data_IF_693285808731
#
_entry.id   IF_693285808731
#
_cell.length_a   1.000
_cell.length_b   1.000
_cell.length_c   1.000
_cell.angle_alpha   90.00
_cell.angle_beta   90.00
_cell.angle_gamma   90.00
#
_symmetry.space_group_name_H-M   'P 1'
#
loop_
_entity.id
_entity.type
_entity.pdbx_description
1 polymer ?
#
# COMPACT_ATOMS: atom_id res chain seq x y z
N UNK A 1 -16.95 29.59 -14.78
CA UNK A 1 -17.58 30.26 -13.65
C UNK A 1 -19.05 29.36 -13.65
N UNK A 2 -19.71 29.33 -14.25
CA UNK A 2 -21.00 28.74 -14.06
C UNK A 2 -21.15 27.49 -13.63
N UNK A 3 -20.42 26.57 -14.54
CA UNK A 3 -20.29 24.95 -14.50
C UNK A 3 -19.67 24.74 -13.30
N UNK A 4 -18.17 25.77 -12.67
CA UNK A 4 -17.64 25.25 -10.92
C UNK A 4 -18.61 25.51 -10.13
N UNK A 5 -19.59 26.47 -10.22
CA UNK A 5 -20.91 26.63 -9.44
C UNK A 5 -21.65 25.25 -8.99
N UNK A 6 -22.19 25.52 -10.61
CA UNK A 6 -23.25 23.81 -10.19
C UNK A 6 -22.68 22.64 -10.21
N UNK A 7 -21.37 22.58 -10.59
CA UNK A 7 -20.52 21.56 -10.71
C UNK A 7 -21.26 20.50 -11.86
N UNK A 8 -21.82 20.46 -12.81
CA UNK A 8 -22.36 20.15 -13.38
C UNK A 8 -22.03 20.80 -15.09
N UNK A 9 -21.36 19.85 -16.17
CA UNK A 9 -21.35 20.91 -17.31
C UNK A 9 -22.54 20.41 -18.19
N UNK A 10 -23.13 19.55 -18.47
CA UNK A 10 -24.63 18.79 -18.72
C UNK A 10 -25.47 20.16 -18.67
N UNK A 11 -25.57 20.73 -17.35
CA UNK A 11 -26.37 21.70 -16.92
C UNK A 11 -25.59 22.84 -17.13
N UNK A 12 -24.56 23.27 -17.43
CA UNK A 12 -24.15 24.58 -18.05
C UNK A 12 -24.27 24.58 -19.56
N UNK A 13 -24.27 23.34 -20.49
CA UNK A 13 -24.42 22.88 -21.70
C UNK A 13 -26.20 23.24 -21.74
N UNK A 14 -26.59 22.76 -21.49
CA UNK A 14 -28.51 22.94 -20.89
C UNK A 14 -28.65 24.47 -20.77
N UNK A 15 -28.26 25.43 -19.89
CA UNK A 15 -28.19 26.67 -20.35
C UNK A 15 -28.04 27.15 -21.21
N UNK A 16 -26.86 27.08 -21.85
CA UNK A 16 -26.60 27.59 -23.28
C UNK A 16 -27.54 26.74 -24.29
N UNK A 17 -27.82 25.94 -24.51
CA UNK A 17 -28.80 25.61 -25.38
C UNK A 17 -30.21 26.44 -25.42
N UNK A 18 -30.36 26.40 -23.99
CA UNK A 18 -31.92 26.90 -23.70
C UNK A 18 -31.78 28.61 -24.01
N UNK A 19 -30.36 29.09 -23.65
CA UNK A 19 -30.62 30.58 -24.57
C UNK A 19 -30.08 30.33 -26.15
N UNK A 20 -29.43 29.60 -26.51
CA UNK A 20 -29.76 29.62 -28.27
C UNK A 20 -31.29 29.58 -29.17
N UNK A 21 -32.19 29.23 -27.80
CA UNK A 21 -33.46 29.42 -28.40
C UNK A 21 -34.11 31.02 -28.67
N UNK A 22 -33.11 31.78 -28.28
CA UNK A 22 -33.66 33.23 -28.28
C UNK A 22 -32.97 34.02 -29.55
N UNK A 23 -31.87 33.02 -30.04
CA UNK A 23 -31.47 33.90 -31.18
C UNK A 23 -30.05 34.29 -30.99
N UNK A 24 -29.87 34.51 -29.58
CA UNK A 24 -28.26 35.50 -29.14
C UNK A 24 -27.27 34.67 -29.31
N UNK A 25 -27.15 33.33 -29.19
CA UNK A 25 -26.28 32.44 -28.93
C UNK A 25 -25.49 32.39 -30.38
N UNK A 26 -24.47 32.98 -30.97
CA UNK A 26 -23.71 32.76 -32.39
C UNK A 26 -22.55 31.54 -32.06
N UNK A 27 -22.08 30.79 -33.04
CA UNK A 27 -21.04 29.87 -33.06
C UNK A 27 -19.49 30.65 -32.52
N UNK A 28 -19.27 31.94 -32.91
CA UNK A 28 -18.10 32.83 -31.87
C UNK A 28 -18.17 32.79 -30.48
N UNK A 29 -19.20 32.95 -30.10
CA UNK A 29 -19.63 33.31 -28.71
C UNK A 29 -19.81 31.91 -27.79
N UNK A 30 -20.41 30.43 -28.58
CA UNK A 30 -20.66 29.47 -28.02
C UNK A 30 -19.65 28.87 -27.94
N UNK A 31 -18.63 29.08 -28.62
CA UNK A 31 -17.09 28.01 -28.54
C UNK A 31 -16.46 28.44 -27.64
N UNK A 32 -16.00 29.21 -26.69
CA UNK A 32 -15.18 29.78 -25.63
C UNK A 32 -16.19 29.71 -24.58
N UNK A 33 -17.73 29.56 -24.38
CA UNK A 33 -18.62 29.02 -23.44
C UNK A 33 -18.63 27.40 -23.09
N UNK A 34 -18.90 26.57 -24.39
CA UNK A 34 -18.47 25.30 -24.61
C UNK A 34 -17.29 25.04 -23.52
N UNK A 35 -15.89 25.25 -24.31
CA UNK A 35 -14.65 24.94 -23.43
C UNK A 35 -14.25 25.56 -22.46
N UNK A 36 -14.83 26.80 -22.05
CA UNK A 36 -14.96 27.10 -20.21
C UNK A 36 -16.10 26.22 -19.53
N UNK A 37 -16.92 25.30 -20.22
CA UNK A 37 -17.87 24.28 -19.35
C UNK A 37 -16.52 23.20 -19.23
N UNK A 38 -16.05 22.79 -20.07
CA UNK A 38 -15.18 21.61 -19.65
C UNK A 38 -13.76 21.85 -18.92
N UNK A 39 -13.40 23.00 -19.00
CA UNK A 39 -12.63 23.64 -17.64
C UNK A 39 -13.08 23.72 -16.48
N UNK A 40 -14.39 24.37 -16.17
CA UNK A 40 -15.33 23.92 -15.23
C UNK A 40 -15.35 22.88 -14.88
N UNK A 41 -15.67 21.53 -15.26
CA UNK A 41 -15.43 20.37 -15.09
C UNK A 41 -14.68 19.64 -13.99
N UNK A 42 -13.51 20.03 -14.44
CA UNK A 42 -12.36 19.63 -14.04
C UNK A 42 -11.70 20.15 -12.75
N UNK A 43 -12.51 21.24 -11.79
CA UNK A 43 -12.83 21.97 -10.56
C UNK A 43 -13.32 21.10 -9.77
N UNK A 44 -14.46 20.16 -10.32
CA UNK A 44 -15.08 18.89 -9.46
C UNK A 44 -14.28 18.09 -8.41
N UNK A 45 -13.59 17.22 -9.19
CA UNK A 45 -12.21 16.38 -8.55
C UNK A 45 -10.97 17.64 -7.75
N UNK A 46 -11.17 18.18 -8.12
CA UNK A 46 -10.15 19.12 -6.96
C UNK A 46 -10.32 19.46 -5.48
N UNK A 47 -12.17 19.71 -5.62
CA UNK A 47 -12.51 20.45 -4.18
C UNK A 47 -12.58 18.93 -3.29
N UNK A 48 -12.84 17.65 -4.22
CA UNK A 48 -12.81 16.43 -3.08
C UNK A 48 -11.00 15.93 -2.47
N UNK A 49 -9.84 16.85 -3.32
CA UNK A 49 -8.43 16.39 -2.96
C UNK A 49 -8.03 16.28 -1.23
N UNK A 50 -8.81 17.21 -0.52
CA UNK A 50 -8.37 17.36 0.71
C UNK A 50 -7.91 16.42 1.42
N UNK A 51 -8.49 14.86 1.62
CA UNK A 51 -8.49 13.52 1.91
C UNK A 51 -7.86 12.88 1.10
N UNK A 52 -7.64 13.01 0.29
CA UNK A 52 -6.79 11.95 -0.73
C UNK A 52 -5.57 11.96 -1.29
N UNK A 53 -5.37 10.41 -1.30
CA UNK A 53 -4.00 9.78 -1.49
C UNK A 53 -3.50 10.58 -2.89
N UNK A 54 -2.03 10.60 -2.44
CA UNK A 54 -0.90 11.04 -3.80
C UNK A 54 -1.50 10.86 -4.77
N UNK A 55 -1.87 9.91 -5.21
CA UNK A 55 -2.64 9.10 -7.17
C UNK A 55 -3.44 9.96 -6.79
N UNK A 56 -4.61 9.55 -6.14
CA UNK A 56 -5.98 10.63 -6.24
C UNK A 56 -5.85 11.89 -6.48
N UNK A 57 -4.58 12.89 -5.85
CA UNK A 57 -4.30 14.16 -6.09
C UNK A 57 -4.01 14.41 -7.83
N UNK A 58 -3.13 13.66 -8.13
CA UNK A 58 -2.42 13.48 -8.96
C UNK A 58 -3.40 13.66 -10.10
N UNK A 59 -4.06 12.06 -10.04
CA UNK A 59 -5.55 11.37 -10.86
C UNK A 59 -6.29 12.86 -11.16
N UNK A 60 -6.71 13.88 -9.93
CA UNK A 60 -7.25 14.99 -10.21
C UNK A 60 -6.83 16.50 -10.96
N UNK A 61 -5.03 15.90 -10.87
CA UNK A 61 -4.87 17.07 -11.78
C UNK A 61 -4.30 16.73 -12.99
N UNK A 62 -4.38 15.58 -13.31
CA UNK A 62 -4.01 15.04 -15.21
C UNK A 62 -5.82 15.44 -15.48
N UNK A 63 -6.58 15.20 -14.86
CA UNK A 63 -7.94 15.69 -15.58
C UNK A 63 -8.19 17.06 -15.46
N UNK A 64 -7.63 18.06 -14.88
CA UNK A 64 -7.40 19.63 -14.58
C UNK A 64 -6.72 19.83 -16.14
N UNK A 65 -5.33 18.64 -16.15
CA UNK A 65 -4.23 19.39 -16.99
C UNK A 65 -5.41 19.13 -18.45
N UNK A 66 -5.91 18.12 -18.85
CA UNK A 66 -6.42 17.52 -20.05
C UNK A 66 -7.62 18.55 -20.72
N UNK A 67 -8.34 19.00 -19.28
CA UNK A 67 -9.45 20.25 -19.79
C UNK A 67 -9.03 21.57 -19.93
N UNK A 68 -7.90 21.88 -19.05
CA UNK A 68 -7.36 23.02 -19.59
C UNK A 68 -6.73 23.30 -20.56
N UNK A 69 -5.45 22.33 -20.65
CA UNK A 69 -4.36 22.32 -21.50
C UNK A 69 -5.48 21.99 -23.20
N UNK A 70 -6.12 21.53 -22.89
CA UNK A 70 -6.87 21.05 -24.16
C UNK A 70 -7.62 22.06 -24.53
N UNK A 71 -8.82 22.83 -23.82
CA UNK A 71 -9.57 23.76 -24.03
C UNK A 71 -8.72 25.24 -24.82
N UNK A 72 -6.99 25.17 -24.42
CA UNK A 72 -6.85 26.56 -24.51
C UNK A 72 -5.99 26.08 -26.06
N UNK A 73 -5.40 25.13 -26.60
CA UNK A 73 -4.97 24.42 -27.95
C UNK A 73 -6.35 24.39 -28.05
N UNK A 74 -7.25 23.96 -28.17
CA UNK A 74 -8.61 24.18 -29.03
C UNK A 74 -8.91 25.36 -29.47
N UNK A 75 -9.03 26.39 -28.39
CA UNK A 75 -9.22 27.64 -28.62
C UNK A 75 -8.75 28.82 -29.38
N UNK A 76 -7.10 27.97 -29.08
CA UNK A 76 -6.52 28.89 -30.37
C UNK A 76 -6.11 28.42 -31.51
N UNK A 77 -6.35 27.36 -31.81
CA UNK A 77 -6.13 26.46 -33.41
C UNK A 77 -7.80 26.32 -33.68
N UNK A 78 -8.83 27.07 -33.32
CA UNK A 78 -10.22 27.53 -33.90
C UNK A 78 -10.04 28.85 -34.29
N UNK A 79 -9.39 29.84 -33.33
CA UNK A 79 -8.68 31.56 -34.11
C UNK A 79 -8.20 31.59 -34.73
N UNK A 80 -7.00 30.31 -34.45
CA UNK A 80 -5.96 30.34 -35.66
C UNK A 80 -6.61 30.35 -37.30
N UNK A 81 -7.83 29.42 -37.19
CA UNK A 81 -8.60 28.43 -38.80
C UNK A 81 -9.12 30.09 -38.80
N UNK A 82 -9.94 30.56 -37.58
CA UNK A 82 -10.63 31.57 -38.02
C UNK A 82 -10.00 33.15 -38.82
N UNK A 83 -9.01 33.25 -38.61
CA UNK A 83 -8.05 34.36 -38.73
C UNK A 83 -7.93 34.29 -40.07
N UNK A 84 -6.86 32.89 -40.55
CA UNK A 84 -6.15 32.80 -41.53
C UNK A 84 -6.83 31.99 -42.72
N UNK A 85 -8.26 31.33 -42.99
CA UNK A 85 -9.26 30.72 -43.83
C UNK A 85 -10.24 31.48 -43.87
N UNK A 86 -10.95 31.87 -42.42
CA UNK A 86 -11.86 32.21 -42.48
C UNK A 86 -13.32 30.74 -42.31
N UNK A 87 -14.28 30.99 -41.01
CA UNK A 87 -14.98 29.72 -40.64
C UNK A 87 -16.32 30.48 -41.16
N UNK A 88 -16.82 30.29 -42.38
CA UNK A 88 -18.16 30.50 -42.97
C UNK A 88 -19.57 30.99 -42.10
N UNK A 89 -19.61 29.87 -40.81
CA UNK A 89 -20.44 30.30 -40.06
C UNK A 89 -20.70 30.85 -38.88
N UNK A 90 -19.12 31.90 -38.53
CA UNK A 90 -18.99 32.19 -37.74
C UNK A 90 -19.68 33.17 -36.61
N UNK A 91 -20.68 33.87 -37.61
CA UNK A 91 -21.55 35.01 -37.33
C UNK A 91 -22.71 34.14 -37.15
N UNK A 92 -22.96 32.79 -37.36
CA UNK A 92 -24.30 32.21 -37.46
C UNK A 92 -24.85 32.03 -36.25
N UNK A 93 -26.13 32.34 -36.00
CA UNK A 93 -27.11 31.67 -35.24
C UNK A 93 -27.13 30.37 -34.53
N UNK A 94 -26.84 29.82 -33.04
CA UNK A 94 -26.44 27.89 -33.50
C UNK A 94 -28.01 27.79 -32.74
N UNK A 95 -28.42 26.51 -32.91
CA UNK A 95 -29.72 25.62 -32.54
C UNK A 95 -28.96 24.72 -31.72
N UNK A 96 -30.31 24.64 -30.53
CA UNK A 96 -29.78 23.32 -29.64
C UNK A 96 -28.44 21.94 -30.04
N UNK A 97 -29.31 21.53 -31.18
CA UNK A 97 -27.98 20.34 -31.64
C UNK A 97 -26.95 20.63 -31.97
N UNK A 98 -26.61 21.99 -32.79
CA UNK A 98 -25.42 22.58 -33.10
C UNK A 98 -24.29 22.92 -31.57
N UNK A 99 -24.89 23.65 -30.98
CA UNK A 99 -24.34 23.20 -29.08
C UNK A 99 -24.11 22.03 -29.09
N UNK A 100 -25.01 21.00 -28.75
CA UNK A 100 -24.61 19.56 -28.54
C UNK A 100 -23.36 19.13 -29.78
N UNK A 101 -23.56 19.07 -30.88
CA UNK A 101 -22.43 18.63 -31.72
C UNK A 101 -21.16 19.03 -31.27
N UNK A 102 -21.13 20.48 -31.15
CA UNK A 102 -19.61 20.87 -30.95
C UNK A 102 -19.24 21.28 -29.88
N UNK A 103 -20.08 20.41 -28.29
CA UNK A 103 -19.38 20.27 -27.32
C UNK A 103 -18.82 18.53 -27.13
N UNK A 104 -19.53 18.00 -28.34
CA UNK A 104 -19.16 16.55 -28.62
C UNK A 104 -17.73 16.69 -29.49
N UNK A 105 -18.02 16.69 -30.36
CA UNK A 105 -16.66 17.12 -31.55
C UNK A 105 -15.56 17.65 -30.44
N UNK A 106 -15.55 19.06 -29.67
CA UNK A 106 -14.73 19.42 -29.04
C UNK A 106 -13.90 18.36 -27.92
N UNK A 107 -14.85 17.90 -27.13
CA UNK A 107 -14.52 16.11 -26.52
C UNK A 107 -13.90 15.57 -27.07
N UNK A 108 -14.51 14.94 -28.15
CA UNK A 108 -13.38 13.83 -28.94
C UNK A 108 -12.19 14.56 -29.56
N UNK A 109 -12.26 15.87 -30.41
CA UNK A 109 -10.56 16.26 -30.11
C UNK A 109 -9.71 16.28 -29.00
N UNK A 110 -9.99 16.59 -28.55
CA UNK A 110 -9.13 16.95 -26.88
C UNK A 110 -8.93 15.48 -26.36
N UNK A 111 -9.57 14.29 -26.82
CA UNK A 111 -9.32 12.85 -26.08
C UNK A 111 -8.21 12.34 -27.51
N UNK A 112 -8.69 12.36 -29.10
CA UNK A 112 -7.53 12.11 -29.74
C UNK A 112 -6.36 12.94 -29.86
N UNK A 113 -6.09 14.34 -29.35
CA UNK A 113 -4.97 14.99 -28.95
C UNK A 113 -3.92 14.58 -27.97
N UNK A 114 -4.64 14.10 -27.02
CA UNK A 114 -3.94 14.05 -25.64
C UNK A 114 -3.76 12.54 -25.48
N UNK A 115 -4.27 11.34 -26.50
CA UNK A 115 -4.26 9.99 -26.19
C UNK A 115 -2.87 9.53 -26.49
N UNK A 116 -2.09 10.28 -27.33
CA UNK A 116 -0.57 9.59 -27.52
C UNK A 116 0.16 10.63 -26.89
N UNK A 117 0.01 11.98 -26.06
CA UNK A 117 0.66 12.20 -25.38
C UNK A 117 0.01 12.25 -23.48
N UNK A 118 -0.54 10.76 -23.25
CA UNK A 118 -1.06 10.77 -21.72
C UNK A 118 -0.04 10.78 -21.11
N UNK A 119 1.01 9.89 -21.40
CA UNK A 119 2.51 10.37 -20.67
C UNK A 119 2.94 11.84 -19.79
N UNK A 120 2.46 12.91 -20.99
CA UNK A 120 3.15 13.87 -20.84
C UNK A 120 2.43 14.62 -19.51
N UNK A 121 0.68 14.25 -19.15
CA UNK A 121 0.20 14.81 -18.38
C UNK A 121 0.74 14.27 -17.03
N UNK A 122 0.64 12.79 -17.34
CA UNK A 122 1.07 12.31 -16.16
C UNK A 122 2.39 12.80 -15.34
N UNK A 123 4.02 12.79 -16.32
CA UNK A 123 4.55 13.95 -15.86
C UNK A 123 4.62 15.19 -15.00
N UNK A 124 3.61 15.76 -15.85
CA UNK A 124 3.28 16.88 -14.90
C UNK A 124 2.53 16.97 -13.80
N UNK A 125 1.22 15.73 -13.48
CA UNK A 125 1.33 15.60 -12.48
C UNK A 125 2.09 15.28 -11.10
N UNK A 126 2.89 14.20 -11.97
CA UNK A 126 4.29 13.77 -10.96
C UNK A 126 4.95 15.16 -10.51
N UNK A 127 5.16 15.84 -11.45
CA UNK A 127 6.00 17.32 -10.95
C UNK A 127 5.23 18.34 -9.98
N UNK A 128 3.87 18.25 -10.15
CA UNK A 128 2.98 18.88 -9.07
C UNK A 128 3.13 18.56 -7.61
N UNK A 129 2.93 17.07 -7.65
CA UNK A 129 3.17 16.05 -6.61
C UNK A 129 3.95 15.13 -6.87
N UNK A 130 5.18 15.55 -5.89
CA UNK A 130 6.41 14.91 -6.26
C UNK A 130 6.04 13.32 -5.29
N UNK A 131 6.99 12.29 -5.44
CA UNK A 131 7.08 11.18 -4.58
C UNK A 131 8.93 11.75 -3.64
N UNK A 132 8.39 11.43 -2.32
CA UNK A 132 10.23 11.64 -2.22
C UNK A 132 11.12 10.39 -3.10
N UNK A 133 12.13 11.16 -2.92
CA UNK A 133 13.59 9.53 -3.51
C UNK A 133 13.32 8.51 -2.67
N UNK A 134 13.19 8.69 -1.48
CA UNK A 134 12.83 7.27 -0.51
C UNK A 134 11.87 6.46 -1.19
N UNK A 135 10.31 7.11 -1.33
CA UNK A 135 9.40 6.63 -1.68
C UNK A 135 9.31 6.14 -2.78
N UNK A 136 10.25 6.57 -3.93
CA UNK A 136 10.00 6.08 -5.12
C UNK A 136 11.07 4.60 -5.42
N UNK A 137 12.03 4.70 -4.67
CA UNK A 137 13.10 3.84 -4.17
C UNK A 137 12.46 2.66 -3.20
N UNK A 138 11.39 3.04 -2.29
CA UNK A 138 10.78 1.90 -1.43
C UNK A 138 9.60 1.13 -2.29
N UNK A 139 9.06 1.91 -3.55
CA UNK A 139 8.47 1.61 -4.39
C UNK A 139 8.76 0.36 -5.94
N UNK A 140 10.29 0.63 -5.55
CA UNK A 140 10.57 0.35 -7.10
C UNK A 140 10.93 -1.61 -6.81
N UNK A 141 10.83 -1.93 -7.94
CA UNK A 141 11.03 -3.53 -7.87
C UNK A 141 12.62 -3.73 -7.99
N UNK A 142 13.01 -5.08 -7.40
CA UNK A 142 14.59 -5.29 -7.44
C UNK A 142 14.81 -5.62 -8.91
N UNK A 143 15.88 -5.39 -9.03
CA UNK A 143 16.12 -5.99 -10.81
C UNK A 143 16.89 -7.57 -10.32
N UNK A 144 16.51 -7.98 -11.09
CA UNK A 144 17.29 -9.59 -10.88
C UNK A 144 17.95 -10.00 -12.06
N UNK A 145 18.87 -10.17 -12.24
CA UNK A 145 19.53 -10.12 -13.69
C UNK A 145 20.13 -11.57 -13.91
N UNK A 146 19.30 -12.03 -15.09
CA UNK A 146 19.49 -13.57 -15.57
C UNK A 146 21.02 -13.70 -16.11
N UNK A 147 21.27 -12.52 -16.07
CA UNK A 147 22.84 -13.28 -17.10
C UNK A 147 23.85 -13.62 -15.72
N UNK A 148 23.94 -13.14 -14.65
CA UNK A 148 24.00 -13.65 -13.45
C UNK A 148 24.44 -15.24 -12.88
N UNK A 149 23.26 -15.84 -13.61
CA UNK A 149 22.96 -17.34 -13.20
C UNK A 149 24.68 -18.17 -13.59
N UNK A 150 25.16 -17.92 -14.42
CA UNK A 150 27.11 -18.06 -14.64
C UNK A 150 27.80 -18.05 -14.13
N UNK A 151 26.90 -17.23 -12.10
CA UNK A 151 28.02 -17.09 -11.55
C UNK A 151 27.27 -17.58 -10.03
N UNK A 152 26.45 -18.61 -9.89
CA UNK A 152 25.66 -18.71 -9.16
C UNK A 152 26.00 -17.93 -7.47
N UNK A 153 27.08 -17.87 -6.72
CA UNK A 153 27.28 -17.13 -5.63
C UNK A 153 26.53 -15.92 -5.68
N UNK A 154 26.96 -14.75 -6.79
CA UNK A 154 26.88 -13.49 -7.37
C UNK A 154 24.97 -13.40 -7.83
N UNK A 155 24.65 -14.47 -8.33
CA UNK A 155 23.23 -14.30 -8.17
C UNK A 155 22.19 -14.94 -6.86
N UNK A 156 22.95 -15.53 -6.06
CA UNK A 156 22.00 -15.79 -4.63
C UNK A 156 22.48 -14.19 -4.00
N UNK A 157 23.70 -13.50 -4.12
CA UNK A 157 23.87 -12.84 -2.62
C UNK A 157 22.63 -11.77 -3.88
N UNK A 158 22.40 -11.71 -5.18
CA UNK A 158 21.25 -10.37 -5.87
C UNK A 158 19.66 -11.04 -5.56
N UNK A 159 19.71 -12.03 -5.19
CA UNK A 159 18.87 -12.47 -5.06
C UNK A 159 18.14 -12.43 -3.31
N UNK A 160 18.78 -12.62 -2.83
CA UNK A 160 19.09 -12.08 -0.92
C UNK A 160 18.75 -10.88 -0.85
N UNK A 161 19.83 -10.11 -1.43
CA UNK A 161 19.80 -8.31 -1.81
C UNK A 161 17.90 -8.07 -1.91
N UNK A 162 17.22 -8.74 -2.97
CA UNK A 162 15.74 -8.92 -3.08
C UNK A 162 14.97 -9.19 -1.95
N UNK A 163 15.08 -9.94 -1.13
CA UNK A 163 14.29 -10.83 -0.13
C UNK A 163 14.80 -9.29 1.16
N UNK A 164 15.68 -9.16 1.22
CA UNK A 164 15.85 -8.32 2.45
C UNK A 164 15.14 -6.48 1.80
N UNK A 165 15.09 -6.18 0.70
CA UNK A 165 14.09 -5.37 0.48
C UNK A 165 12.65 -5.57 0.92
N UNK A 166 12.17 -7.19 0.18
CA UNK A 166 10.80 -7.71 0.66
C UNK A 166 10.79 -7.60 2.01
N UNK A 167 11.31 -8.18 3.06
CA UNK A 167 11.04 -7.93 4.49
C UNK A 167 10.36 -6.49 5.14
N UNK A 168 11.72 -5.92 4.45
CA UNK A 168 11.45 -3.78 4.81
C UNK A 168 10.02 -3.28 4.45
N UNK A 169 9.69 -4.27 3.68
CA UNK A 169 8.29 -3.98 3.05
C UNK A 169 6.90 -4.61 3.81
N UNK A 170 7.07 -5.61 3.95
CA UNK A 170 6.77 -6.31 4.89
C UNK A 170 6.40 -6.11 6.47
N UNK A 171 7.72 -5.44 7.03
CA UNK A 171 7.39 -4.91 8.28
C UNK A 171 7.08 -3.58 8.57
N UNK A 172 7.28 -3.13 7.25
CA UNK A 172 6.77 -1.28 7.45
C UNK A 172 5.05 -1.23 7.34
N UNK A 173 4.30 -2.81 6.65
CA UNK A 173 3.32 -2.96 6.36
C UNK A 173 2.42 -2.80 7.85
N UNK A 174 2.85 -3.79 8.45
CA UNK A 174 2.61 -4.14 9.92
C UNK A 174 2.41 -2.63 10.62
N UNK A 175 3.65 -2.37 10.42
CA UNK A 175 3.86 -0.89 11.50
C UNK A 175 2.67 0.06 11.41
N UNK A 176 2.44 0.72 9.94
CA UNK A 176 1.55 1.40 9.39
C UNK A 176 0.02 0.67 9.71
N UNK A 177 -0.24 -0.53 9.51
CA UNK A 177 -2.00 -1.43 9.63
C UNK A 177 -2.26 -1.37 11.38
N UNK A 178 -1.07 -1.54 12.31
CA UNK A 178 -1.79 -1.78 13.63
C UNK A 178 -2.45 -0.08 14.06
N UNK A 179 -1.37 1.06 13.84
CA UNK A 179 -2.33 2.69 13.98
C UNK A 179 -3.37 2.71 13.78
N UNK A 180 -3.71 1.83 12.19
CA UNK A 180 -5.38 2.50 11.82
C UNK A 180 -6.04 1.44 12.63
N UNK A 181 -6.45 0.54 13.39
CA UNK A 181 -7.19 0.22 14.52
C UNK A 181 -7.57 1.37 15.49
N UNK A 182 -6.60 2.50 15.77
CA UNK A 182 -7.23 3.45 16.32
C UNK A 182 -7.11 4.83 15.87
N UNK A 183 -7.08 4.87 14.37
CA UNK A 183 -7.52 5.74 13.81
C UNK A 183 -7.48 5.72 12.96
N UNK A 184 -8.27 5.75 11.51
CA UNK A 184 -8.50 4.98 10.25
C UNK A 184 -7.91 6.33 9.86
N UNK A 185 -7.58 6.06 8.23
CA UNK A 185 -6.54 6.96 7.67
C UNK A 185 -6.41 6.32 6.40
N UNK A 186 -7.13 6.58 4.92
CA UNK A 186 -7.19 6.14 3.78
C UNK A 186 -5.77 6.51 3.16
N UNK A 187 -5.25 7.07 3.11
CA UNK A 187 -3.77 7.57 2.34
C UNK A 187 -2.75 6.23 3.10
N UNK A 188 -3.06 6.07 4.40
CA UNK A 188 -2.05 4.95 5.07
C UNK A 188 -2.61 3.59 4.12
N UNK A 189 -4.41 3.43 4.06
CA UNK A 189 -4.92 2.48 4.00
C UNK A 189 -4.14 1.96 2.06
N UNK A 190 -4.33 2.68 1.37
CA UNK A 190 -4.01 3.08 -0.30
C UNK A 190 -2.42 2.93 0.03
N UNK A 191 -1.37 3.27 1.32
CA UNK A 191 -0.48 3.08 0.37
C UNK A 191 0.34 1.19 1.17
N UNK A 192 -0.14 0.74 2.07
CA UNK A 192 -0.64 -0.21 2.35
C UNK A 192 -1.17 -1.57 1.16
N UNK A 193 -1.76 -1.27 0.18
CA UNK A 193 -2.11 -1.71 -0.81
C UNK A 193 -1.63 -1.89 -1.68
N UNK A 194 -0.81 -0.77 -2.02
CA UNK A 194 0.01 -0.55 -3.04
C UNK A 194 1.66 -1.40 -2.73
N UNK A 195 2.10 -1.28 -1.27
CA UNK A 195 3.02 -2.08 -1.70
C UNK A 195 2.74 -3.86 -1.21
N UNK A 196 1.54 -3.94 -0.99
CA UNK A 196 1.30 -5.57 -0.53
C UNK A 196 1.47 -5.75 -2.30
N UNK A 197 0.75 -5.26 -3.43
CA UNK A 197 0.38 -5.58 -4.36
C UNK A 197 2.11 -5.53 -5.30
N UNK A 198 3.14 -5.05 -4.50
CA UNK A 198 4.59 -5.22 -4.87
C UNK A 198 5.36 -6.20 -4.06
N UNK A 199 5.07 -6.61 -2.58
CA UNK A 199 5.39 -8.01 -2.33
C UNK A 199 5.15 -8.96 -3.18
N UNK A 200 3.62 -9.37 -3.30
CA UNK A 200 3.51 -10.49 -4.12
C UNK A 200 3.96 -10.60 -5.58
N UNK A 201 4.74 -9.55 -6.08
CA UNK A 201 5.29 -9.36 -7.58
C UNK A 201 6.49 -9.55 -6.91
N UNK A 202 7.41 -9.15 -6.24
CA UNK A 202 8.71 -9.01 -5.71
C UNK A 202 8.37 -10.98 -5.11
N UNK A 203 7.82 -11.65 -4.77
CA UNK A 203 7.40 -13.20 -4.20
C UNK A 203 7.51 -13.89 -5.81
N UNK A 204 6.61 -13.35 -6.15
CA UNK A 204 6.50 -14.24 -7.79
C UNK A 204 8.15 -14.26 -8.39
N UNK A 205 8.81 -13.01 -8.96
CA UNK A 205 9.71 -12.54 -9.44
C UNK A 205 11.10 -13.06 -8.77
N UNK A 206 11.27 -13.15 -7.36
CA UNK A 206 12.13 -13.91 -6.43
C UNK A 206 11.79 -15.38 -6.86
N UNK A 207 10.80 -15.90 -6.69
CA UNK A 207 10.93 -17.49 -6.95
C UNK A 207 11.09 -18.00 -8.27
N UNK A 208 10.83 -16.88 -9.15
CA UNK A 208 10.83 -17.45 -10.36
C UNK A 208 12.45 -17.41 -10.88
N UNK A 209 12.99 -16.36 -10.08
CA UNK A 209 14.58 -16.56 -10.85
C UNK A 209 15.39 -17.30 -9.67
N UNK A 210 14.99 -17.26 -8.85
CA UNK A 210 15.91 -18.66 -8.11
C UNK A 210 15.30 -20.06 -8.36
N UNK A 211 14.00 -20.57 -8.99
CA UNK A 211 14.04 -21.72 -9.57
C UNK A 211 15.09 -21.83 -11.12
N UNK A 212 15.18 -20.89 -11.64
CA UNK A 212 15.75 -20.50 -12.82
C UNK A 212 16.83 -21.42 -12.69
N UNK A 213 17.56 -20.47 -11.74
CA UNK A 213 19.15 -20.34 -11.01
C UNK A 213 19.40 -22.35 -10.56
N UNK A 214 18.37 -23.16 -10.39
CA UNK A 214 18.39 -24.73 -9.85
C UNK A 214 18.88 -25.25 -11.44
N UNK A 215 18.45 -24.46 -12.28
CA UNK A 215 18.61 -25.23 -14.02
C UNK A 215 20.27 -24.97 -13.93
N UNK A 216 21.12 -24.71 -12.90
CA UNK A 216 22.31 -24.07 -13.84
C UNK A 216 23.29 -25.82 -12.58
N UNK A 217 24.15 -26.02 -12.99
CA UNK A 217 25.00 -26.66 -12.47
C UNK A 217 25.38 -25.87 -10.65
N UNK A 218 24.91 -26.46 -10.15
CA UNK A 218 24.95 -25.95 -8.57
C UNK A 218 25.85 -26.83 -7.21
N UNK A 219 26.77 -26.34 -6.70
CA UNK A 219 26.86 -26.92 -5.34
C UNK A 219 26.29 -27.28 -4.27
N UNK A 220 26.47 -28.15 -3.36
CA UNK A 220 25.61 -28.84 -2.38
C UNK A 220 24.88 -27.28 -1.58
N UNK A 221 26.39 -26.52 -1.33
CA UNK A 221 26.10 -25.46 -0.60
C UNK A 221 25.14 -24.39 -1.29
N UNK A 222 25.44 -24.59 -2.39
CA UNK A 222 24.48 -22.86 -3.13
C UNK A 222 22.94 -23.69 -3.29
N UNK A 223 22.84 -25.24 -3.82
CA UNK A 223 21.41 -26.05 -3.36
C UNK A 223 20.58 -25.67 -2.27
N UNK A 224 21.63 -25.81 -1.48
CA UNK A 224 20.63 -25.64 -0.03
C UNK A 224 20.24 -23.95 0.18
N UNK A 225 21.53 -23.12 -0.14
CA UNK A 225 21.23 -22.13 0.19
C UNK A 225 19.94 -21.23 -0.98
N UNK A 226 19.40 -21.97 -2.46
CA UNK A 226 18.37 -21.71 -2.65
C UNK A 226 17.13 -22.30 -2.18
N UNK A 227 17.48 -23.35 -1.53
CA UNK A 227 16.20 -23.75 -0.73
C UNK A 227 15.79 -22.42 0.70
N UNK A 228 17.06 -22.37 1.04
CA UNK A 228 16.16 -21.36 2.08
C UNK A 228 15.72 -20.39 1.70
N UNK A 229 16.45 -19.71 0.55
CA UNK A 229 15.74 -18.56 0.04
C UNK A 229 14.20 -18.81 -0.79
N UNK A 230 14.10 -19.02 -0.80
CA UNK A 230 12.59 -19.65 -1.07
C UNK A 230 11.75 -19.90 0.33
N UNK A 231 12.23 -20.66 1.05
CA UNK A 231 11.28 -20.14 2.29
C UNK A 231 11.74 -19.22 3.14
N UNK A 232 12.16 -18.20 2.48
CA UNK A 232 12.11 -16.84 3.50
C UNK A 232 11.60 -16.09 2.89
N UNK A 233 11.48 -15.85 1.65
CA UNK A 233 10.40 -15.77 0.90
C UNK A 233 8.94 -15.50 1.08
N UNK A 234 8.95 -16.62 1.24
CA UNK A 234 7.04 -17.36 1.67
C UNK A 234 7.12 -16.49 2.88
N UNK A 235 7.74 -16.98 4.30
CA UNK A 235 7.71 -16.16 5.60
C UNK A 235 7.43 -14.56 5.52
N UNK A 236 8.23 -14.31 4.39
CA UNK A 236 8.02 -12.60 4.51
C UNK A 236 6.83 -11.99 3.98
N UNK A 237 6.99 -12.72 2.73
CA UNK A 237 5.44 -12.65 2.10
C UNK A 237 4.17 -12.76 3.02
N UNK A 238 4.08 -14.17 3.67
CA UNK A 238 2.68 -14.25 4.58
C UNK A 238 2.94 -12.80 6.20
N UNK A 239 4.10 -12.70 6.25
CA UNK A 239 3.82 -11.26 6.89
C UNK A 239 3.34 -9.99 6.54
N UNK A 240 3.70 -9.43 5.11
CA UNK A 240 2.48 -8.75 4.63
C UNK A 240 1.51 -9.30 4.01
N UNK A 241 0.77 -9.96 4.00
CA UNK A 241 -0.31 -10.47 4.26
C UNK A 241 -1.09 -10.62 5.51
N UNK A 242 -0.57 -10.99 6.41
CA UNK A 242 -0.95 -10.65 7.70
C UNK A 242 -1.09 -8.92 7.82
N UNK A 243 -0.59 -7.76 7.91
CA UNK A 243 -0.61 -6.80 8.31
C UNK A 243 -1.57 -6.26 7.15
N UNK A 244 -2.27 -6.57 5.56
CA UNK A 244 -3.29 -6.69 4.88
C UNK A 244 -4.55 -6.67 5.84
N UNK A 245 -4.16 -8.03 6.26
CA UNK A 245 -5.59 -8.66 7.14
C UNK A 245 -5.84 -7.61 8.64
N UNK A 246 -4.99 -7.23 9.15
CA UNK A 246 -4.98 -6.20 10.23
C UNK A 246 -5.69 -4.72 9.66
N UNK A 247 -5.34 -4.20 8.23
CA UNK A 247 -5.52 -3.10 8.03
C UNK A 247 -7.05 -3.68 7.44
N UNK A 248 -7.34 -4.12 7.16
CA UNK A 248 -9.07 -5.05 6.62
C UNK A 248 -9.50 -4.70 7.64
N UNK A 249 -9.44 -5.34 9.10
CA UNK A 249 -10.09 -5.23 10.62
C UNK A 249 -9.85 -3.71 10.81
N UNK A 250 -9.35 -2.80 10.37
CA UNK A 250 -9.53 -1.56 10.94
C UNK A 250 -10.65 -0.92 9.65
N UNK A 251 -10.35 -1.17 8.70
CA UNK A 251 -11.88 -0.65 8.07
C UNK A 251 -12.96 -1.48 7.82
N UNK A 252 -13.19 -2.71 8.99
CA UNK A 252 -14.34 -3.27 8.92
C UNK A 252 -14.70 -2.61 10.45
N UNK A 253 -13.66 -1.83 11.40
CA UNK A 253 -14.08 -1.43 12.54
C UNK A 253 -14.85 0.17 12.18
N UNK A 254 -13.96 0.96 10.92
CA UNK A 254 -14.40 1.78 11.08
C UNK A 254 -15.96 2.48 10.27
N UNK A 255 -15.99 1.15 9.21
CA UNK A 255 -17.80 0.92 8.23
C UNK A 255 -18.69 0.64 9.39
N UNK A 256 -18.51 -0.06 10.45
CA UNK A 256 -19.52 -0.13 11.52
C UNK A 256 -19.44 0.62 12.56
N UNK A 257 -18.79 1.87 12.19
CA UNK A 257 -18.76 3.18 13.19
C UNK A 257 -18.53 2.90 15.04
N UNK A 258 -17.62 1.31 14.63
CA UNK A 258 -16.91 0.96 16.00
C UNK A 258 -15.63 1.73 16.70
N UNK A 259 -14.92 1.08 18.13
CA UNK A 259 -14.26 1.13 18.03
C UNK A 259 -13.86 0.41 19.34
N UNK A 260 -12.32 -0.02 19.88
CA UNK A 260 -12.23 -0.25 21.20
C UNK A 260 -12.48 0.53 22.09
N UNK A 261 -12.47 -0.48 23.30
CA UNK A 261 -12.44 0.62 24.61
C UNK A 261 -10.79 1.23 24.89
N UNK A 262 -10.83 2.12 25.62
CA UNK A 262 -9.61 2.55 26.50
C UNK A 262 -8.84 1.58 27.01
N UNK A 263 -9.09 0.44 27.34
CA UNK A 263 -8.27 -0.55 28.04
C UNK A 263 -7.49 -1.45 26.69
N UNK A 264 -8.84 -1.86 25.91
CA UNK A 264 -8.07 -2.66 24.60
C UNK A 264 -7.26 -2.06 23.77
N UNK A 265 -6.94 -0.46 23.51
CA UNK A 265 -6.24 0.13 23.31
C UNK A 265 -4.64 -0.05 23.25
N UNK A 266 -4.93 0.63 24.88
CA UNK A 266 -3.51 0.67 26.01
C UNK A 266 -3.18 -0.92 25.16
N UNK A 267 -3.73 -2.22 25.56
CA UNK A 267 -2.89 -3.31 25.25
C UNK A 267 -2.88 -4.13 24.11
N UNK A 268 -3.62 -3.02 22.95
CA UNK A 268 -3.23 -3.23 21.61
C UNK A 268 -2.05 -2.48 20.95
N UNK A 269 -1.80 -1.36 22.02
CA UNK A 269 -0.26 -0.73 21.80
C UNK A 269 1.00 -1.40 22.64
N UNK A 270 0.72 -2.09 23.32
CA UNK A 270 2.03 -2.77 24.47
C UNK A 270 1.76 -3.98 23.44
N UNK A 271 1.08 -5.12 22.38
CA UNK A 271 1.28 -5.91 21.35
C UNK A 271 2.12 -5.63 20.12
N UNK A 272 1.41 -4.11 19.30
CA UNK A 272 2.14 -3.33 18.70
C UNK A 272 4.10 -2.84 18.91
N UNK A 273 4.08 -2.59 20.21
CA UNK A 273 5.74 -2.56 20.65
C UNK A 273 6.68 -3.97 20.69
N UNK A 274 5.73 -4.51 20.73
CA UNK A 274 6.47 -6.36 21.02
C UNK A 274 6.30 -6.53 19.65
N UNK A 275 5.61 -6.78 18.74
CA UNK A 275 5.12 -6.86 17.12
C UNK A 275 6.60 -5.44 16.62
N UNK A 276 6.96 -4.99 16.65
CA UNK A 276 7.54 -3.77 16.25
C UNK A 276 8.63 -4.27 16.53
N UNK A 277 8.92 -4.58 17.73
CA UNK A 277 10.46 -5.42 18.30
C UNK A 277 11.10 -6.47 17.63
N UNK A 278 10.34 -7.63 17.19
CA UNK A 278 10.35 -8.50 17.02
C UNK A 278 10.52 -8.49 15.10
N UNK A 279 10.02 -7.84 14.25
CA UNK A 279 10.39 -7.62 13.00
C UNK A 279 11.82 -6.67 13.44
N UNK A 280 12.03 -5.92 13.66
CA UNK A 280 12.99 -5.12 13.73
C UNK A 280 14.20 -6.24 13.85
N UNK A 281 14.35 -7.06 14.90
CA UNK A 281 15.06 -8.04 15.38
C UNK A 281 15.29 -9.18 13.97
N UNK A 282 14.37 -9.54 13.15
CA UNK A 282 13.90 -10.84 12.32
C UNK A 282 14.80 -9.95 10.54
N UNK A 283 14.38 -8.57 10.65
CA UNK A 283 15.15 -7.97 10.01
C UNK A 283 16.43 -7.80 9.61
N UNK A 284 17.11 -6.90 10.67
CA UNK A 284 18.30 -6.87 11.37
C UNK A 284 19.16 -8.01 11.28
N UNK A 285 18.64 -9.20 11.98
CA UNK A 285 19.32 -10.50 11.93
C UNK A 285 19.03 -11.17 10.69
N UNK A 286 18.51 -11.10 9.43
CA UNK A 286 18.58 -11.53 7.89
C UNK A 286 19.09 -10.52 7.25
N UNK A 287 18.98 -9.30 6.73
CA UNK A 287 19.92 -8.29 6.63
C UNK A 287 21.85 -8.65 6.87
N UNK A 288 21.84 -8.93 7.84
CA UNK A 288 23.26 -8.85 8.42
C UNK A 288 23.80 -10.22 8.65
N UNK A 289 23.38 -11.53 8.25
CA UNK A 289 23.33 -12.87 8.79
C UNK A 289 23.74 -13.43 10.51
N UNK A 290 22.95 -12.31 11.11
CA UNK A 290 23.28 -12.21 13.03
C UNK A 290 22.82 -13.46 13.52
N UNK A 291 22.88 -14.30 13.29
CA UNK A 291 22.51 -15.71 14.03
C UNK A 291 22.26 -15.52 15.96
N UNK A 292 23.29 -14.43 16.12
CA UNK A 292 22.93 -14.26 17.59
C UNK A 292 21.68 -13.01 17.54
N UNK A 293 21.59 -12.24 16.91
CA UNK A 293 20.40 -11.62 16.86
C UNK A 293 18.75 -12.33 16.45
N UNK A 294 19.31 -13.17 15.73
CA UNK A 294 18.10 -14.20 15.30
C UNK A 294 18.18 -15.27 16.35
N UNK A 295 18.74 -15.46 17.12
CA UNK A 295 18.84 -16.13 18.44
C UNK A 295 17.77 -15.56 19.96
N UNK A 296 17.52 -13.98 19.61
CA UNK A 296 17.06 -13.18 20.20
C UNK A 296 15.28 -13.45 19.57
N UNK A 297 14.99 -13.70 18.55
CA UNK A 297 13.64 -13.94 18.06
C UNK A 297 12.53 -14.51 18.54
N UNK A 298 12.99 -15.54 19.39
CA UNK A 298 12.01 -17.12 19.55
C UNK A 298 11.71 -16.47 21.18
N UNK A 299 12.85 -16.44 22.43
CA UNK A 299 12.18 -15.67 23.42
C UNK A 299 11.13 -14.50 23.05
N UNK A 300 11.43 -13.59 22.43
CA UNK A 300 10.32 -12.65 21.55
C UNK A 300 8.86 -13.12 21.49
N UNK A 301 9.30 -14.50 20.82
CA UNK A 301 8.04 -14.63 20.16
C UNK A 301 6.69 -15.24 21.47
N UNK A 302 7.65 -16.05 22.24
CA UNK A 302 6.82 -16.85 23.62
C UNK A 302 6.66 -15.82 24.05
N UNK A 303 7.20 -14.68 24.35
CA UNK A 303 6.37 -13.66 25.10
C UNK A 303 4.83 -13.13 24.40
N UNK A 304 4.99 -13.13 22.61
CA UNK A 304 3.60 -12.36 22.14
C UNK A 304 3.38 -13.49 22.52
N UNK A 305 3.63 -14.75 22.54
CA UNK A 305 2.25 -15.72 22.37
C UNK A 305 1.79 -15.55 23.89
N UNK A 306 2.21 -15.44 25.10
CA UNK A 306 2.00 -15.31 26.24
C UNK A 306 0.64 -14.31 26.32
N UNK A 307 1.25 -12.51 25.69
CA UNK A 307 0.57 -11.60 26.03
C UNK A 307 -1.06 -12.26 24.60
N UNK A 308 -0.80 -12.38 23.89
CA UNK A 308 -2.24 -12.96 22.71
C UNK A 308 -2.88 -13.75 23.67
N UNK A 309 -2.42 -15.06 24.29
CA UNK A 309 -3.78 -15.72 25.64
C UNK A 309 -3.89 -15.03 26.19
N UNK A 310 -3.51 -13.77 26.99
CA UNK A 310 -3.83 -13.19 28.28
C UNK A 310 -4.97 -12.42 27.09
N UNK A 311 -4.97 -11.64 26.86
CA UNK A 311 -5.41 -10.33 26.10
C UNK A 311 -6.70 -10.95 24.96
N UNK A 312 -6.58 -12.34 24.94
CA UNK A 312 -7.77 -12.75 24.69
C UNK A 312 -8.80 -13.23 25.72
N UNK A 313 -8.47 -14.01 26.29
CA UNK A 313 -8.73 -13.82 28.00
C UNK A 313 -9.72 -12.72 28.98
N UNK A 314 -9.07 -12.04 28.65
CA UNK A 314 -9.31 -10.54 29.24
C UNK A 314 -10.59 -9.80 28.31
N UNK A 315 -10.42 -10.12 27.01
CA UNK A 315 -11.57 -9.45 26.29
C UNK A 315 -12.80 -10.46 26.13
N UNK A 316 -12.53 -11.68 26.42
CA UNK A 316 -13.31 -12.54 26.93
C UNK A 316 -14.19 -12.53 28.36
N UNK A 317 -13.21 -11.41 29.32
CA UNK A 317 -14.26 -11.38 30.56
C UNK A 317 -14.97 -10.21 30.15
N UNK A 318 -14.91 -9.27 29.22
CA UNK A 318 -15.12 -7.93 28.97
C UNK A 318 -16.63 -8.30 28.12
N UNK A 319 -16.58 -9.31 27.12
CA UNK A 319 -17.61 -9.86 26.79
C UNK A 319 -18.39 -10.38 27.72
N UNK A 320 -18.11 -10.97 28.84
CA UNK A 320 -19.00 -11.55 29.49
C UNK A 320 -19.70 -10.66 30.39
N UNK A 321 -19.22 -9.14 30.71
CA UNK A 321 -19.34 -8.56 31.39
C UNK A 321 -20.41 -7.59 30.90
N UNK A 322 -20.25 -7.51 29.49
CA UNK A 322 -21.25 -6.54 28.86
C UNK A 322 -20.30 -5.28 28.03
N UNK A 323 -19.13 -5.25 28.58
CA UNK A 323 -18.13 -3.40 28.38
C UNK A 323 -17.77 -3.62 26.72
N UNK A 324 -17.83 -5.05 26.08
CA UNK A 324 -18.07 -4.40 24.74
C UNK A 324 -19.16 -5.07 23.98
N UNK A 325 -19.22 -5.16 23.00
CA UNK A 325 -20.27 -5.69 21.29
C UNK A 325 -19.40 -7.26 20.96
N UNK A 326 -20.28 -7.72 20.66
CA UNK A 326 -19.88 -8.73 19.77
C UNK A 326 -18.94 -8.75 18.75
N UNK A 327 -19.12 -7.43 17.93
CA UNK A 327 -19.07 -7.37 16.80
C UNK A 327 -17.26 -6.56 16.78
N UNK A 328 -17.06 -5.90 17.94
CA UNK A 328 -16.23 -5.52 17.72
C UNK A 328 -14.96 -6.41 18.80
N UNK A 329 -15.49 -7.86 19.54
CA UNK A 329 -15.03 -8.54 19.84
C UNK A 329 -14.58 -9.60 18.99
N UNK A 330 -15.05 -10.29 17.94
CA UNK A 330 -14.53 -10.87 16.45
C UNK A 330 -13.57 -9.97 16.37
N UNK A 331 -13.52 -8.82 15.89
CA UNK A 331 -12.21 -8.01 15.12
C UNK A 331 -11.25 -8.16 15.78
N UNK A 332 -11.28 -7.90 17.35
CA UNK A 332 -10.19 -8.00 18.46
C UNK A 332 -9.53 -9.38 18.45
N UNK A 333 -9.91 -10.12 18.54
CA UNK A 333 -9.65 -11.11 18.57
C UNK A 333 -8.56 -12.20 17.12
N UNK A 334 -9.75 -11.77 15.97
CA UNK A 334 -8.78 -11.07 14.71
C UNK A 334 -7.54 -10.89 14.59
N UNK A 335 -7.27 -9.80 15.53
CA UNK A 335 -6.01 -8.90 15.27
C UNK A 335 -5.29 -9.87 15.98
N UNK A 336 -5.81 -10.36 17.16
CA UNK A 336 -5.35 -11.08 17.99
C UNK A 336 -4.62 -12.02 17.34
N UNK A 337 -4.82 -12.78 16.43
CA UNK A 337 -4.30 -14.08 15.77
C UNK A 337 -3.94 -13.48 14.55
N UNK A 338 -3.62 -12.77 14.13
CA UNK A 338 -3.25 -11.99 12.93
C UNK A 338 -1.29 -11.58 13.77
N UNK A 339 -1.65 -10.84 14.85
CA UNK A 339 -0.50 -10.68 15.45
C UNK A 339 0.27 -12.27 15.62
N UNK A 340 -0.39 -12.98 16.31
CA UNK A 340 0.50 -14.45 16.70
C UNK A 340 0.88 -14.69 15.80
N UNK A 341 0.61 -15.00 14.54
CA UNK A 341 0.97 -15.37 13.10
C UNK A 341 2.05 -14.80 12.62
N UNK A 342 2.17 -13.10 12.82
CA UNK A 342 3.27 -12.58 12.48
C UNK A 342 4.72 -12.73 13.26
N UNK A 343 4.57 -12.99 14.75
CA UNK A 343 5.09 -13.15 15.10
C UNK A 343 5.99 -14.81 15.11
N UNK A 344 5.26 -15.75 14.70
CA UNK A 344 5.31 -17.07 14.18
C UNK A 344 6.38 -17.23 13.41
N UNK A 345 5.67 -16.39 11.85
CA UNK A 345 6.62 -16.22 10.41
C UNK A 345 7.75 -15.34 11.07
N UNK A 346 8.20 -14.33 11.68
CA UNK A 346 9.11 -13.81 12.89
C UNK A 346 10.43 -14.95 12.80
N UNK A 347 9.83 -15.80 13.96
CA UNK A 347 10.75 -16.78 14.97
C UNK A 347 10.79 -18.36 13.83
N UNK A 348 10.13 -18.05 12.79
CA UNK A 348 10.41 -19.44 11.69
C UNK A 348 11.39 -18.51 11.16
N UNK A 349 11.48 -17.52 10.64
CA UNK A 349 13.08 -17.14 9.70
C UNK A 349 14.08 -17.25 10.95
N UNK A 350 14.10 -16.82 11.62
CA UNK A 350 14.95 -16.72 13.15
C UNK A 350 15.57 -18.32 13.22
N UNK A 351 14.59 -19.07 13.24
CA UNK A 351 14.86 -20.81 13.51
C UNK A 351 15.63 -21.40 12.81
N UNK A 352 15.53 -20.73 11.00
CA UNK A 352 16.08 -21.25 10.52
C UNK A 352 17.47 -20.87 10.04
N UNK A 353 17.68 -19.28 10.59
CA UNK A 353 19.11 -18.91 10.48
C UNK A 353 20.16 -19.66 11.14
N UNK A 354 19.33 -20.33 12.64
CA UNK A 354 19.98 -20.61 13.54
C UNK A 354 20.51 -22.24 12.78
N UNK A 355 19.64 -22.66 12.55
CA UNK A 355 19.92 -24.09 11.97
C UNK A 355 20.75 -24.00 10.89
N UNK A 356 20.63 -23.25 10.21
CA UNK A 356 21.90 -23.25 8.70
C UNK A 356 23.27 -23.09 9.57
N UNK A 357 23.42 -22.16 10.74
CA UNK A 357 24.82 -22.19 11.08
C UNK A 357 25.36 -23.12 11.78
N UNK A 358 24.26 -24.14 12.07
CA UNK A 358 24.49 -25.23 12.98
C UNK A 358 24.82 -26.55 12.32
N UNK A 359 24.36 -26.60 11.22
CA UNK A 359 24.73 -27.22 10.43
C UNK A 359 23.83 -28.62 10.40
N UNK A 360 22.55 -28.08 11.04
CA UNK A 360 21.25 -29.25 11.20
C UNK A 360 20.22 -28.98 10.13
N UNK A 361 20.07 -29.70 9.14
CA UNK A 361 18.68 -30.27 8.64
C UNK A 361 17.43 -30.47 9.35
N UNK A 362 17.34 -29.70 10.22
CA UNK A 362 16.15 -30.08 11.06
C UNK A 362 14.84 -29.15 10.71
N UNK A 363 13.51 -28.86 10.50
CA UNK A 363 12.34 -28.24 10.16
C UNK A 363 12.01 -27.43 11.32
N UNK A 364 11.78 -26.17 11.13
CA UNK A 364 11.57 -25.51 12.22
C UNK A 364 11.18 -25.55 13.41
N UNK A 365 10.22 -26.73 13.23
CA UNK A 365 8.99 -26.47 14.65
C UNK A 365 10.12 -27.53 15.37
N UNK A 366 11.01 -28.77 14.66
CA UNK A 366 11.98 -29.39 15.57
C UNK A 366 12.76 -28.69 16.63
N UNK A 367 13.84 -27.47 15.49
CA UNK A 367 14.53 -26.77 16.09
C UNK A 367 13.56 -26.05 17.59
N UNK A 368 12.46 -25.63 17.47
CA UNK A 368 11.90 -24.68 18.34
C UNK A 368 11.71 -25.24 19.52
N UNK A 369 11.68 -27.08 19.17
CA UNK A 369 11.06 -27.65 20.00
C UNK A 369 11.95 -28.04 21.01
N UNK A 370 13.47 -28.17 20.45
CA UNK A 370 14.90 -28.24 20.90
C UNK A 370 15.13 -27.14 22.02
N UNK A 371 15.00 -26.08 21.57
CA UNK A 371 14.98 -24.74 22.21
C UNK A 371 14.46 -24.71 23.47
N UNK A 372 13.23 -24.98 23.31
CA UNK A 372 12.19 -24.98 24.71
C UNK A 372 12.38 -26.02 25.31
N UNK A 373 12.86 -27.21 24.83
CA UNK A 373 12.76 -28.10 25.52
C UNK A 373 14.79 -27.58 26.63
N UNK A 374 15.43 -27.18 25.86
CA UNK A 374 16.51 -27.36 27.10
C UNK A 374 17.34 -25.84 26.26
N UNK A 375 16.64 -24.66 26.89
CA UNK A 375 16.61 -23.72 26.93
C UNK A 375 18.02 -23.48 27.24
N UNK A 376 18.96 -22.00 26.54
CA UNK A 376 20.12 -21.53 26.55
C UNK A 376 20.35 -20.72 27.99
N UNK A 377 21.42 -19.78 28.57
CA UNK A 377 21.20 -19.02 29.58
C UNK A 377 21.25 -17.66 28.74
N UNK A 378 21.34 -17.40 27.83
CA UNK A 378 21.53 -16.36 27.38
C UNK A 378 19.43 -16.49 26.18
N UNK A 379 19.20 -17.42 26.46
CA UNK A 379 17.72 -17.74 25.62
C UNK A 379 16.89 -17.15 27.05
N UNK A 380 17.08 -18.29 28.24
CA UNK A 380 16.18 -17.41 29.80
C UNK A 380 17.17 -15.74 29.89
N UNK A 381 18.03 -15.38 29.84
CA UNK A 381 18.05 -13.84 30.16
C UNK A 381 17.26 -12.80 29.13
N UNK A 382 17.18 -13.13 27.52
CA UNK A 382 16.66 -12.30 26.93
C UNK A 382 15.43 -12.76 27.23
N UNK A 383 14.17 -14.13 27.20
CA UNK A 383 12.90 -14.05 28.33
C UNK A 383 12.59 -12.99 29.14
N UNK A 384 13.26 -13.13 30.41
CA UNK A 384 13.20 -12.25 31.34
C UNK A 384 13.23 -11.52 31.09
N UNK A 385 14.15 -10.29 30.02
CA UNK A 385 14.21 -9.20 29.59
C UNK A 385 12.88 -8.88 28.83
N UNK A 386 13.03 -9.58 27.93
CA UNK A 386 11.23 -9.61 26.97
C UNK A 386 10.11 -9.67 28.39
N UNK A 387 10.24 -10.27 29.26
CA UNK A 387 8.75 -10.35 30.04
C UNK A 387 8.70 -9.23 30.71
N UNK A 388 9.90 -8.68 31.43
CA UNK A 388 9.92 -7.65 32.19
C UNK A 388 9.35 -6.42 31.15
N UNK A 389 9.85 -6.20 29.90
CA UNK A 389 9.42 -4.97 28.77
C UNK A 389 7.92 -4.59 28.40
N UNK A 390 7.41 -6.48 27.94
CA UNK A 390 5.94 -6.83 27.58
C UNK A 390 5.24 -6.86 28.48
N UNK A 391 5.45 -8.25 29.27
CA UNK A 391 4.21 -8.88 30.19
C UNK A 391 4.09 -8.30 31.29
N UNK A 392 4.55 -7.61 31.84
CA UNK A 392 4.63 -7.40 33.67
C UNK A 392 3.91 -6.30 33.38
N UNK A 393 4.43 -5.15 32.40
CA UNK A 393 3.16 -4.02 32.17
C UNK A 393 1.97 -4.72 31.83
N UNK A 394 1.52 -5.50 31.05
CA UNK A 394 0.20 -6.29 30.67
C UNK A 394 -0.48 -6.37 32.38
N UNK A 395 0.49 -7.23 33.13
CA UNK A 395 -0.17 -7.63 34.38
C UNK A 395 -0.62 -6.31 34.88
N UNK A 396 0.32 -5.29 35.10
CA UNK A 396 0.13 -4.60 35.88
C UNK A 396 -1.53 -3.35 35.05
N UNK A 397 -1.76 -4.14 33.77
CA UNK A 397 -3.14 -3.18 33.44
C UNK A 397 -4.28 -3.82 34.04
N UNK A 398 -4.19 -4.96 34.13
CA UNK A 398 -4.96 -6.19 34.67
C UNK A 398 -5.51 -5.59 36.38
N UNK A 399 -4.44 -4.85 36.98
CA UNK A 399 -4.90 -5.17 38.52
C UNK A 399 -5.34 -3.70 38.77
#
# INVERSE_FOLDING_TARGET
MVTVIIQSSSASVGILQALSSTGLVTFSSAIPIILGAHIGTAFTPLLTIGGSSKDGKRAALIHLYFNVIGSVILLALIYAVQFTIGIPMWGDVMNKSSIANIHTLSSVCAMLLFLPCSGVLSRLAMLTVPSSVEEAQELSMPVLDERLYKSPAVALQQAKNAVIKMSRRAARNVGLAAPLLLKMDEETVSAIKVRENLIDRMEVEITNYLIKLTDQELGDDESHAVTELLNFVTEFERIGDYAVNIMEKAEELYDKEASFSESAKKELQLLDAALERILVLTDEAFENDDVQKAAQVEPLEEIIDVMVERLRDQHIRRLKDGICSIDTGVVFLDVLNNAERISDHCSNIAVRMVGMEAGEDYDSHTLKSIMHHNPSKDYMLEYEQCRKEYLVPLEEMEA
#
